data_IF_112182873150
#
_entry.id   IF_112182873150
#
_cell.length_a   1.000
_cell.length_b   1.000
_cell.length_c   1.000
_cell.angle_alpha   90.00
_cell.angle_beta   90.00
_cell.angle_gamma   90.00
#
_symmetry.space_group_name_H-M   'P 1'
#
loop_
_entity.id
_entity.type
_entity.pdbx_description
1 polymer ?
#
# COMPACT_ATOMS: atom_id res chain seq x y z
N UNK A 1 18.43 -13.15 -25.50
CA UNK A 1 17.39 -13.39 -24.25
C UNK A 1 17.52 -14.71 -24.56
N UNK A 2 17.74 -14.92 -23.23
CA UNK A 2 17.53 -16.93 -22.84
C UNK A 2 16.37 -16.88 -22.95
N UNK A 3 15.43 -18.24 -23.00
CA UNK A 3 14.61 -18.83 -22.57
C UNK A 3 14.09 -18.50 -21.75
N UNK A 4 14.85 -18.87 -21.04
CA UNK A 4 14.73 -18.97 -19.52
C UNK A 4 14.09 -17.91 -18.79
N UNK A 5 14.23 -16.05 -19.51
CA UNK A 5 13.95 -15.03 -19.12
C UNK A 5 12.51 -14.73 -19.33
N UNK A 6 12.27 -15.65 -20.76
CA UNK A 6 10.71 -15.17 -21.29
C UNK A 6 9.40 -16.54 -20.41
N UNK A 7 10.15 -17.74 -20.09
CA UNK A 7 9.39 -18.95 -19.23
C UNK A 7 9.35 -18.16 -17.99
N UNK A 8 10.25 -17.03 -16.72
CA UNK A 8 10.04 -16.82 -15.58
C UNK A 8 9.00 -15.62 -15.86
N UNK A 9 8.66 -15.17 -16.76
CA UNK A 9 7.80 -14.17 -17.00
C UNK A 9 6.08 -14.29 -17.17
N UNK A 10 6.06 -15.47 -17.19
CA UNK A 10 4.82 -16.11 -17.66
C UNK A 10 4.35 -17.33 -16.43
N UNK A 11 5.68 -18.07 -15.65
CA UNK A 11 5.32 -19.33 -14.98
C UNK A 11 5.13 -18.96 -13.51
N UNK A 12 3.88 -19.14 -12.62
CA UNK A 12 3.55 -19.05 -11.18
C UNK A 12 4.36 -20.20 -10.93
N UNK A 13 5.78 -19.76 -10.41
CA UNK A 13 6.76 -20.86 -9.73
C UNK A 13 6.33 -20.98 -7.92
N UNK A 14 6.03 -22.49 -7.86
CA UNK A 14 5.50 -22.46 -6.54
C UNK A 14 7.39 -22.50 -5.77
N UNK A 15 7.10 -22.42 -4.02
CA UNK A 15 7.90 -22.51 -3.65
C UNK A 15 8.72 -23.62 -3.41
N UNK A 16 8.64 -24.67 -4.12
CA UNK A 16 8.60 -25.70 -4.24
C UNK A 16 9.73 -25.66 -5.60
N UNK A 17 9.30 -25.15 -6.44
CA UNK A 17 10.20 -24.78 -7.85
C UNK A 17 11.25 -24.18 -7.47
N UNK A 18 11.52 -23.43 -6.25
CA UNK A 18 12.72 -21.99 -5.83
C UNK A 18 13.22 -23.18 -4.89
N UNK A 19 12.51 -24.02 -4.27
CA UNK A 19 13.55 -24.76 -3.46
C UNK A 19 14.08 -25.78 -4.07
N UNK A 20 13.73 -26.58 -4.99
CA UNK A 20 14.20 -27.28 -5.81
C UNK A 20 15.58 -26.72 -7.01
N UNK A 21 15.37 -25.27 -7.30
CA UNK A 21 16.39 -24.44 -8.22
C UNK A 21 17.47 -24.27 -6.81
N UNK A 22 17.41 -24.20 -5.51
CA UNK A 22 18.30 -23.86 -4.46
C UNK A 22 18.99 -24.90 -4.06
N UNK A 23 18.47 -26.16 -3.81
CA UNK A 23 19.41 -27.24 -3.95
C UNK A 23 19.97 -27.95 -4.64
N UNK A 24 20.05 -27.22 -6.43
CA UNK A 24 20.45 -27.87 -7.33
C UNK A 24 21.62 -26.43 -7.70
N UNK A 25 22.16 -25.59 -6.68
CA UNK A 25 22.38 -24.59 -7.41
C UNK A 25 24.35 -25.01 -8.00
N UNK A 26 25.03 -26.16 -7.18
CA UNK A 26 26.22 -26.36 -7.49
C UNK A 26 26.42 -27.20 -9.00
N UNK A 27 25.12 -27.25 -9.27
CA UNK A 27 25.36 -27.65 -10.74
C UNK A 27 25.36 -26.54 -11.97
N UNK A 28 25.23 -25.43 -11.63
CA UNK A 28 25.17 -24.13 -12.29
C UNK A 28 26.12 -23.63 -12.79
N UNK A 29 26.50 -23.20 -13.75
CA UNK A 29 27.68 -22.21 -14.12
C UNK A 29 27.56 -20.70 -13.51
N UNK A 30 28.14 -19.92 -13.47
CA UNK A 30 28.80 -18.60 -12.90
C UNK A 30 27.16 -17.60 -13.50
N UNK A 31 26.87 -17.90 -15.32
CA UNK A 31 26.09 -16.64 -15.18
C UNK A 31 24.93 -17.41 -15.22
N UNK A 32 24.00 -18.99 -15.35
CA UNK A 32 23.20 -18.93 -14.75
C UNK A 32 23.03 -19.12 -13.41
N UNK A 33 23.70 -18.72 -12.36
CA UNK A 33 23.57 -18.41 -11.22
C UNK A 33 23.64 -17.00 -11.08
N UNK A 34 23.90 -16.39 -11.60
CA UNK A 34 23.68 -14.86 -12.05
C UNK A 34 22.12 -14.43 -12.63
N UNK A 35 21.36 -15.37 -13.23
CA UNK A 35 20.57 -15.09 -13.98
C UNK A 35 19.29 -15.80 -12.95
N UNK A 36 19.75 -17.07 -12.24
CA UNK A 36 18.76 -17.78 -10.99
C UNK A 36 18.91 -16.46 -10.07
N UNK A 37 19.79 -15.37 -9.32
CA UNK A 37 19.82 -14.52 -8.04
C UNK A 37 18.63 -13.37 -8.60
N UNK A 38 18.97 -12.97 -10.28
CA UNK A 38 17.94 -12.05 -10.55
C UNK A 38 16.39 -12.42 -10.86
N UNK A 39 15.81 -13.87 -10.91
CA UNK A 39 14.80 -14.34 -10.68
C UNK A 39 14.51 -14.36 -9.31
N UNK A 40 15.21 -14.78 -8.44
CA UNK A 40 15.00 -15.02 -7.39
C UNK A 40 14.61 -13.69 -6.47
N UNK A 41 15.22 -12.52 -7.12
CA UNK A 41 14.45 -11.35 -6.11
C UNK A 41 13.86 -10.81 -6.98
N UNK A 42 13.53 -11.00 -8.25
CA UNK A 42 12.17 -10.47 -8.91
C UNK A 42 10.72 -11.28 -8.45
N UNK A 43 10.99 -12.37 -8.07
CA UNK A 43 10.41 -13.04 -7.08
C UNK A 43 9.63 -12.47 -6.14
N UNK A 44 10.78 -12.11 -4.96
CA UNK A 44 10.94 -11.87 -3.65
C UNK A 44 10.29 -10.58 -3.78
N UNK A 45 10.53 -9.64 -4.82
CA UNK A 45 9.66 -8.48 -5.27
C UNK A 45 8.08 -8.21 -5.12
N UNK A 46 7.87 -9.36 -6.54
CA UNK A 46 6.61 -9.53 -6.52
C UNK A 46 5.85 -10.45 -5.27
N UNK A 47 6.13 -11.45 -4.32
CA UNK A 47 5.23 -11.81 -3.66
C UNK A 47 5.37 -10.81 -2.45
N UNK A 48 6.30 -9.31 -1.93
CA UNK A 48 6.19 -9.00 -1.32
C UNK A 48 5.51 -7.90 -1.50
N UNK A 49 5.12 -7.40 -2.78
CA UNK A 49 4.32 -6.58 -3.35
C UNK A 49 2.58 -6.98 -3.21
N UNK A 50 2.36 -8.23 -3.51
CA UNK A 50 1.20 -8.94 -3.48
C UNK A 50 0.93 -9.13 -1.94
N UNK A 51 1.90 -9.34 -1.11
CA UNK A 51 1.41 -9.58 0.66
C UNK A 51 1.15 -8.18 0.80
N UNK A 52 1.68 -6.68 0.39
CA UNK A 52 1.32 -5.37 0.77
C UNK A 52 0.03 -5.18 -0.39
N UNK A 53 -0.35 -5.66 -1.10
CA UNK A 53 -1.76 -5.35 -1.53
C UNK A 53 -2.85 -5.99 -0.89
N UNK A 54 -2.63 -7.06 0.12
CA UNK A 54 -3.78 -8.29 0.40
C UNK A 54 -3.89 -7.81 1.61
N UNK A 55 -2.45 -7.18 2.93
CA UNK A 55 -2.58 -6.78 4.17
C UNK A 55 -2.03 -5.46 4.30
N UNK A 56 -2.96 -4.43 5.33
CA UNK A 56 -2.26 -3.53 5.56
C UNK A 56 -1.01 -3.40 6.21
N UNK A 57 -0.72 -4.03 6.94
CA UNK A 57 0.56 -4.27 7.69
C UNK A 57 2.08 -4.49 7.32
N UNK A 58 1.65 -5.14 5.89
CA UNK A 58 2.82 -5.52 5.00
C UNK A 58 3.18 -3.96 3.95
N UNK A 59 1.70 -3.99 3.66
CA UNK A 59 1.65 -2.75 2.73
C UNK A 59 2.28 -1.31 3.86
N UNK A 60 2.28 -0.81 4.95
CA UNK A 60 3.06 -0.56 6.02
C UNK A 60 4.52 -0.62 5.80
N UNK A 61 5.14 -1.65 6.08
CA UNK A 61 6.60 -2.21 5.85
C UNK A 61 7.28 -2.13 4.70
N UNK A 62 6.51 -2.05 3.55
CA UNK A 62 6.70 -1.78 2.02
C UNK A 62 6.83 -0.16 2.01
N UNK A 63 5.78 0.36 2.50
CA UNK A 63 6.19 1.66 2.21
C UNK A 63 6.68 2.40 2.94
N UNK A 64 7.30 1.98 4.20
CA UNK A 64 8.21 2.22 5.42
C UNK A 64 8.63 1.26 5.84
N UNK A 65 10.07 1.18 5.77
CA UNK A 65 10.66 -0.29 5.77
C UNK A 65 11.49 -0.23 7.20
N UNK A 66 11.60 0.48 8.10
CA UNK A 66 11.44 1.00 9.62
C UNK A 66 10.64 0.87 10.64
N UNK A 67 9.24 0.44 9.59
CA UNK A 67 7.80 0.76 10.57
C UNK A 67 8.18 -0.91 11.67
N UNK A 68 7.69 -0.10 13.07
CA UNK A 68 7.81 -1.03 14.30
C UNK A 68 6.24 -1.47 14.69
N UNK A 69 6.39 -2.75 14.06
CA UNK A 69 4.83 -3.23 14.13
C UNK A 69 4.54 -3.53 15.47
N UNK A 70 3.85 -3.33 16.44
CA UNK A 70 3.09 -4.08 17.85
C UNK A 70 1.89 -4.45 17.65
N UNK A 71 1.91 -5.19 18.61
CA UNK A 71 0.27 -6.02 18.63
C UNK A 71 -1.10 -5.61 18.23
N UNK A 72 -1.20 -4.28 18.71
CA UNK A 72 -2.14 -3.28 18.87
C UNK A 72 -2.20 -2.76 16.81
N UNK A 73 -0.99 -2.56 16.57
CA UNK A 73 -0.74 -2.24 15.08
C UNK A 73 -1.80 -3.45 14.42
N UNK A 74 -1.39 -4.54 14.91
CA UNK A 74 -1.64 -5.58 13.63
C UNK A 74 -3.45 -5.63 14.27
N UNK A 75 -3.85 -5.66 15.64
CA UNK A 75 -5.61 -5.31 16.03
C UNK A 75 -6.38 -4.83 15.56
N UNK A 76 -5.33 -3.12 14.95
CA UNK A 76 -6.41 -2.40 14.23
C UNK A 76 -6.16 -2.57 12.84
N UNK A 77 -5.32 -2.66 12.54
CA UNK A 77 -5.29 -3.15 11.04
C UNK A 77 -6.65 -4.42 10.27
N UNK A 78 -6.58 -4.97 11.41
CA UNK A 78 -7.62 -6.28 10.79
C UNK A 78 -8.94 -5.78 11.19
N UNK A 79 -9.05 -4.49 11.90
CA UNK A 79 -10.32 -3.87 12.18
C UNK A 79 -10.69 -2.99 10.96
N UNK A 80 -9.33 -2.18 10.33
CA UNK A 80 -9.64 -0.98 9.42
C UNK A 80 -10.00 -1.95 7.85
N UNK A 81 -9.41 -3.32 7.96
CA UNK A 81 -9.80 -3.98 6.70
C UNK A 81 -11.18 -4.66 6.70
N UNK A 82 -11.60 -4.88 8.29
CA UNK A 82 -13.04 -5.28 8.06
C UNK A 82 -14.00 -3.88 8.05
N UNK A 83 -13.46 -2.81 7.66
CA UNK A 83 -14.49 -2.00 7.18
C UNK A 83 -13.90 -1.89 5.53
N UNK A 84 -13.48 -2.45 4.55
CA UNK A 84 -13.18 -2.29 3.10
C UNK A 84 -13.61 -3.40 2.78
N UNK A 85 -13.83 -4.52 3.49
CA UNK A 85 -14.09 -5.93 3.20
C UNK A 85 -16.19 -5.94 3.20
N UNK A 86 -16.16 -4.81 4.16
CA UNK A 86 -17.29 -4.62 4.02
C UNK A 86 -18.35 -4.96 5.97
N UNK A 87 -17.66 -5.92 6.48
CA UNK A 87 -17.90 -6.80 6.86
C UNK A 87 -17.97 -5.82 8.83
N UNK A 88 -17.97 -4.57 8.69
CA UNK A 88 -17.83 -3.67 9.82
C UNK A 88 -18.50 -2.63 8.61
N UNK A 89 -19.17 -1.61 9.25
CA UNK A 89 -20.08 -0.30 9.00
C UNK A 89 -18.75 1.09 9.40
N UNK A 90 -18.29 0.64 11.06
CA UNK A 90 -18.12 1.61 11.58
C UNK A 90 -16.93 1.03 12.43
N UNK A 91 -15.93 1.87 13.01
CA UNK A 91 -14.85 1.35 14.25
C UNK A 91 -14.60 2.55 14.85
N UNK A 92 -15.17 2.48 16.37
CA UNK A 92 -14.40 3.26 17.32
C UNK A 92 -12.65 3.35 17.70
N UNK A 93 -11.84 3.99 17.68
CA UNK A 93 -10.04 3.70 17.94
C UNK A 93 -9.83 4.35 19.07
N UNK A 94 -9.65 3.86 20.05
CA UNK A 94 -9.48 4.47 21.10
C UNK A 94 -7.63 3.79 22.21
N UNK A 95 -6.95 4.60 21.34
CA UNK A 95 -5.40 4.00 21.86
C UNK A 95 -4.58 5.32 22.39
N UNK A 96 -3.60 5.16 23.08
CA UNK A 96 -3.06 6.17 24.05
C UNK A 96 -2.03 7.42 22.93
N UNK A 97 -1.95 8.40 23.00
CA UNK A 97 -1.02 8.99 21.79
C UNK A 97 0.01 8.33 21.88
N UNK A 98 0.92 8.99 20.86
CA UNK A 98 2.48 8.49 20.08
C UNK A 98 2.36 6.91 20.22
N UNK A 99 1.70 6.18 19.88
CA UNK A 99 1.09 4.65 19.81
C UNK A 99 0.94 4.19 17.87
N UNK A 100 1.54 5.15 17.00
CA UNK A 100 0.96 4.96 15.76
C UNK A 100 -0.08 5.15 15.27
N UNK A 101 -1.26 5.31 15.91
CA UNK A 101 -2.44 5.32 15.62
C UNK A 101 -2.84 6.94 14.33
N UNK A 102 -2.66 7.75 14.21
CA UNK A 102 -2.51 8.69 13.27
C UNK A 102 -1.90 8.27 12.50
N UNK A 103 -0.89 7.85 11.77
CA UNK A 103 0.36 7.15 11.36
C UNK A 103 -0.53 6.08 10.10
N UNK A 104 -1.32 5.30 11.13
CA UNK A 104 -2.01 3.56 10.53
C UNK A 104 -3.17 4.53 10.20
N UNK A 105 -4.44 4.75 10.78
CA UNK A 105 -5.60 5.22 10.26
C UNK A 105 -5.58 6.40 9.26
N UNK A 106 -4.58 7.21 9.30
CA UNK A 106 -4.84 8.51 8.81
C UNK A 106 -3.56 8.89 7.31
N UNK A 107 -2.76 7.95 7.44
CA UNK A 107 -1.73 7.78 6.21
C UNK A 107 -2.16 6.80 5.69
N UNK A 108 -1.46 5.28 6.19
CA UNK A 108 -1.42 4.37 5.25
C UNK A 108 -3.20 4.04 5.12
N UNK A 109 -3.53 3.58 6.13
CA UNK A 109 -5.01 2.70 5.59
C UNK A 109 -5.92 3.89 4.34
N UNK A 110 -5.70 5.27 4.57
CA UNK A 110 -6.10 5.97 3.17
C UNK A 110 -5.89 5.58 1.83
N UNK A 111 -4.27 5.20 1.86
CA UNK A 111 -3.37 4.71 0.44
C UNK A 111 -3.51 3.44 0.33
N UNK A 112 -3.52 3.01 0.71
CA UNK A 112 -4.10 1.35 0.93
C UNK A 112 -5.01 1.51 0.68
N UNK A 113 -6.49 1.61 0.96
CA UNK A 113 -7.91 2.21 0.51
C UNK A 113 -7.88 2.04 -1.11
N UNK A 114 -7.79 3.23 -0.96
CA UNK A 114 -7.75 3.69 -2.61
C UNK A 114 -6.65 2.97 -3.87
N UNK A 115 -6.10 2.31 -3.02
CA UNK A 115 -4.54 1.30 -4.23
C UNK A 115 -6.02 0.19 -4.47
N UNK A 116 -6.74 -0.51 -3.36
CA UNK A 116 -7.76 -1.38 -3.63
C UNK A 116 -9.01 -1.10 -4.01
N UNK A 117 -9.23 0.16 -4.16
CA UNK A 117 -10.94 0.46 -4.28
C UNK A 117 -10.46 2.41 -4.83
N UNK A 118 -9.75 2.54 -6.12
CA UNK A 118 -9.38 3.73 -6.60
C UNK A 118 -10.61 4.49 -7.14
N UNK A 119 -11.82 3.85 -7.26
CA UNK A 119 -13.23 4.63 -7.44
C UNK A 119 -13.47 5.20 -6.57
N UNK A 120 -13.27 4.88 -5.18
CA UNK A 120 -14.21 5.19 -3.69
C UNK A 120 -13.56 6.67 -3.39
N UNK A 121 -14.07 6.92 -2.94
CA UNK A 121 -13.84 8.39 -1.92
C UNK A 121 -13.59 8.54 -0.69
N UNK A 122 -12.90 9.39 -0.26
CA UNK A 122 -11.98 9.32 1.29
C UNK A 122 -12.65 10.59 1.90
N UNK A 123 -12.90 10.69 3.10
CA UNK A 123 -12.79 12.08 3.99
C UNK A 123 -12.10 11.65 4.86
N UNK A 124 -11.84 12.74 5.01
CA UNK A 124 -10.55 12.94 6.10
C UNK A 124 -11.17 14.50 7.37
N UNK A 125 -11.94 14.46 7.84
CA UNK A 125 -11.95 14.79 9.19
C UNK A 125 -11.43 15.24 10.62
N UNK A 126 -10.85 16.62 10.65
CA UNK A 126 -9.94 16.54 11.98
C UNK A 126 -10.43 18.13 12.66
N UNK A 127 -10.05 18.57 13.73
CA UNK A 127 -10.07 19.71 14.76
C UNK A 127 -9.63 20.81 14.08
N UNK A 128 -8.86 20.48 13.08
CA UNK A 128 -8.59 22.06 12.22
C UNK A 128 -8.34 21.36 10.65
N UNK A 129 -8.85 22.23 9.96
CA UNK A 129 -8.27 22.10 8.18
C UNK A 129 -7.18 22.27 7.77
N UNK A 130 -5.51 22.72 8.62
CA UNK A 130 -4.78 22.50 8.17
C UNK A 130 -3.98 21.28 9.04
N UNK A 131 -4.57 20.32 9.75
CA UNK A 131 -4.55 19.33 10.41
C UNK A 131 -4.65 18.01 9.30
N UNK A 132 -5.52 18.18 8.90
CA UNK A 132 -7.03 17.23 7.72
C UNK A 132 -5.98 17.56 6.70
N UNK A 133 -5.39 18.69 5.94
CA UNK A 133 -4.55 18.80 4.74
C UNK A 133 -3.53 18.35 4.91
N UNK A 134 -2.59 18.45 6.29
CA UNK A 134 -1.34 18.07 6.20
C UNK A 134 -1.69 16.45 6.16
N UNK A 135 -2.46 15.92 6.57
CA UNK A 135 -2.44 13.76 6.31
C UNK A 135 -3.34 13.87 4.76
N UNK A 136 -3.85 14.73 4.22
CA UNK A 136 -3.71 15.28 2.80
C UNK A 136 -2.78 14.96 2.18
N UNK A 137 -2.13 15.86 1.99
CA UNK A 137 -0.73 16.05 1.47
C UNK A 137 0.29 14.21 1.54
N UNK A 138 0.30 14.23 3.02
CA UNK A 138 1.21 12.93 3.13
C UNK A 138 0.84 11.22 2.31
N UNK A 139 -0.60 11.60 2.21
CA UNK A 139 -1.64 10.82 1.20
C UNK A 139 -1.33 9.98 0.39
N UNK A 140 -1.01 11.55 -0.29
CA UNK A 140 -1.43 12.02 -1.54
C UNK A 140 0.16 11.39 -2.47
N UNK A 141 1.19 11.99 -1.52
CA UNK A 141 2.88 12.01 -1.89
C UNK A 141 2.63 10.48 -1.52
N UNK A 142 2.40 9.15 -0.31
CA UNK A 142 2.36 8.06 -0.59
C UNK A 142 2.20 7.45 -1.62
N UNK A 143 0.68 8.06 -2.62
CA UNK A 143 0.47 7.49 -3.75
C UNK A 143 1.57 7.84 -4.90
N UNK A 144 2.06 9.24 -4.75
CA UNK A 144 3.00 9.03 -5.76
C UNK A 144 4.45 8.74 -5.99
N UNK A 145 4.31 7.71 -4.78
CA UNK A 145 6.19 7.48 -4.95
C UNK A 145 6.05 5.82 -5.65
N UNK A 146 7.15 5.60 -5.52
CA UNK A 146 7.99 4.40 -6.41
C UNK A 146 7.37 3.35 -6.29
N UNK A 147 7.26 2.69 -4.76
CA UNK A 147 7.15 1.71 -3.94
C UNK A 147 5.65 1.81 -4.35
N UNK A 148 4.76 2.76 -3.82
CA UNK A 148 3.13 2.48 -4.09
C UNK A 148 2.92 1.74 -5.26
N UNK A 149 3.08 2.50 -6.74
CA UNK A 149 3.18 2.27 -8.07
C UNK A 149 3.39 0.45 -8.20
N UNK A 150 4.17 0.32 -7.86
CA UNK A 150 5.25 -0.93 -7.56
C UNK A 150 3.97 -1.80 -6.86
N UNK A 151 3.24 -1.86 -6.14
CA UNK A 151 1.70 -2.18 -5.56
C UNK A 151 0.52 -2.42 -6.23
N UNK A 152 0.59 -1.27 -6.74
CA UNK A 152 -1.05 -0.74 -7.45
C UNK A 152 -0.54 -0.26 -8.64
N UNK A 153 0.10 -0.88 -9.76
CA UNK A 153 0.61 -0.30 -10.86
C UNK A 153 -0.29 0.39 -11.86
N UNK A 154 -1.71 0.37 -11.54
CA UNK A 154 -2.70 0.82 -12.70
C UNK A 154 -3.09 2.25 -11.65
N UNK A 155 -2.91 2.22 -10.77
CA UNK A 155 -3.31 3.28 -9.93
C UNK A 155 -2.46 4.93 -9.49
N UNK A 156 -2.68 5.64 -9.98
CA UNK A 156 -2.00 7.08 -9.96
C UNK A 156 -3.12 8.35 -9.37
N UNK A 157 -2.38 9.23 -9.21
CA UNK A 157 -3.25 10.70 -9.36
C UNK A 157 -3.36 10.94 -10.64
N UNK A 158 -4.86 12.00 -10.46
CA UNK A 158 -5.19 12.65 -11.78
C UNK A 158 -4.55 13.45 -11.88
N UNK A 159 -3.76 14.18 -13.23
CA UNK A 159 -3.55 15.17 -13.95
C UNK A 159 -3.12 16.54 -13.27
N UNK A 160 -4.88 16.45 -13.06
CA UNK A 160 -5.43 17.87 -12.23
C UNK A 160 -5.05 18.45 -10.89
N UNK A 161 -5.10 16.87 -10.53
CA UNK A 161 -5.16 16.97 -8.51
C UNK A 161 -3.23 17.36 -7.88
N UNK A 162 -3.40 18.92 -7.64
CA UNK A 162 -2.54 19.82 -7.27
C UNK A 162 -2.48 20.06 -5.84
N UNK A 163 -3.96 20.27 -5.43
CA UNK A 163 -3.97 20.38 -4.01
C UNK A 163 -4.03 19.30 -2.93
N UNK A 164 -3.71 20.36 -1.91
CA UNK A 164 -2.93 18.65 -1.15
C UNK A 164 -4.28 18.45 0.23
N UNK A 165 -5.52 19.29 0.18
CA UNK A 165 -7.12 19.05 0.95
C UNK A 165 -7.85 18.32 0.06
N UNK A 166 -7.66 18.30 -1.04
CA UNK A 166 -8.69 17.62 -1.98
C UNK A 166 -7.73 17.15 -3.09
N UNK A 167 -8.12 15.89 -4.21
CA UNK A 167 -7.28 15.29 -5.39
C UNK A 167 -7.94 14.26 -5.57
N UNK A 168 -7.96 13.88 -6.69
CA UNK A 168 -8.30 12.60 -7.31
C UNK A 168 -7.34 11.58 -7.75
N UNK A 169 -8.19 10.08 -7.92
CA UNK A 169 -6.82 9.14 -8.17
C UNK A 169 -7.30 9.54 -9.94
N UNK A 170 -6.62 8.38 -10.65
CA UNK A 170 -7.06 8.15 -12.11
C UNK A 170 -8.59 7.43 -12.87
N UNK A 171 -8.81 6.70 -11.50
CA UNK A 171 -10.01 5.93 -11.62
C UNK A 171 -11.34 6.93 -11.08
N UNK A 172 -10.89 8.06 -11.08
CA UNK A 172 -12.09 9.31 -10.29
C UNK A 172 -12.76 9.31 -8.79
N UNK A 173 -11.86 8.27 -7.77
CA UNK A 173 -11.73 8.49 -6.56
C UNK A 173 -11.23 9.57 -6.16
N UNK A 174 -12.00 9.75 -5.11
CA UNK A 174 -11.52 11.07 -4.45
C UNK A 174 -11.07 11.33 -2.79
N UNK A 175 -9.86 12.22 -2.74
CA UNK A 175 -9.53 12.19 -1.34
C UNK A 175 -10.04 14.11 -0.98
N UNK A 176 -10.70 13.96 0.27
CA UNK A 176 -11.17 15.68 0.63
C UNK A 176 -11.00 15.36 1.94
N UNK A 177 -10.17 16.66 2.21
CA UNK A 177 -10.39 16.89 3.81
C UNK A 177 -10.57 18.22 4.16
N UNK A 178 -11.42 18.08 5.40
CA UNK A 178 -11.69 19.88 5.58
C UNK A 178 -11.27 19.41 7.70
N UNK A 179 -11.60 20.32 8.39
CA UNK A 179 -11.96 20.53 9.69
C UNK A 179 -13.39 20.73 9.86
N UNK A 180 -13.82 20.23 10.96
CA UNK A 180 -15.10 20.14 11.46
C UNK A 180 -15.89 21.84 11.74
N UNK A 181 -15.04 22.38 11.40
CA UNK A 181 -15.66 23.91 11.79
C UNK A 181 -15.64 24.44 9.97
N UNK A 182 -15.65 23.85 9.12
CA UNK A 182 -16.11 24.14 7.56
C UNK A 182 -17.63 23.79 7.45
N UNK A 183 -19.02 24.76 7.42
CA UNK A 183 -19.48 24.37 6.92
C UNK A 183 -19.67 23.94 5.92
N UNK A 184 -20.48 22.26 5.76
CA UNK A 184 -20.36 21.03 4.89
C UNK A 184 -21.54 21.73 3.81
N UNK A 185 -22.15 23.17 3.91
CA UNK A 185 -23.00 23.65 3.01
C UNK A 185 -22.47 23.74 1.45
N UNK A 186 -21.14 23.95 1.54
CA UNK A 186 -20.41 24.41 -0.07
C UNK A 186 -20.28 22.83 -0.65
N UNK A 187 -20.17 21.33 -0.16
CA UNK A 187 -19.70 20.35 -0.84
C UNK A 187 -21.12 20.16 -1.67
#
# INVERSE_FOLDING_TARGET
MSDLAVLAKDMDFSDADIQHMLDNLDSFNSDELAEIDKIVDELSVRNNNKAAYDDLIEFCKRMQPDYKVGKHHRILADKLMSLEDGSKDRVCVNIPPRHGKSQLVSIFYPAWFLGRNPGKKVMMVSHTTDLAVDFGRKVRNLIASTEYTEIFPDVSLAVDSKSAGRWNTNFGGEYFACGIGLSLIHI
#
